data_IF_371161391868
#
_entry.id   IF_371161391868
#
_cell.length_a   1.000
_cell.length_b   1.000
_cell.length_c   1.000
_cell.angle_alpha   90.00
_cell.angle_beta   90.00
_cell.angle_gamma   90.00
#
_symmetry.space_group_name_H-M   'P 1'
#
loop_
_entity.id
_entity.type
_entity.pdbx_description
1 polymer ?
#
# COMPACT_ATOMS: atom_id res chain seq x y z
N UNK A 1 4.27 -43.71 23.71
CA UNK A 1 5.39 -43.24 22.31
C UNK A 1 4.36 -42.12 22.68
N UNK A 2 5.01 -40.97 22.94
CA UNK A 2 5.02 -39.54 23.07
C UNK A 2 4.61 -38.67 21.35
N UNK A 3 2.99 -38.37 21.65
CA UNK A 3 2.62 -37.75 20.34
C UNK A 3 4.00 -36.32 20.35
N UNK A 4 4.73 -36.22 19.33
CA UNK A 4 5.46 -35.07 19.03
C UNK A 4 4.27 -34.21 18.04
N UNK A 5 3.03 -34.10 18.59
CA UNK A 5 2.77 -32.98 18.34
C UNK A 5 3.27 -31.46 17.18
N UNK A 6 3.30 -31.45 16.14
CA UNK A 6 3.50 -30.92 15.09
C UNK A 6 3.20 -29.09 15.66
N UNK A 7 4.36 -28.93 16.59
CA UNK A 7 4.54 -27.26 16.81
C UNK A 7 5.16 -26.48 15.65
N UNK A 8 5.87 -26.54 14.76
CA UNK A 8 5.93 -26.11 14.17
C UNK A 8 4.47 -25.50 12.66
N UNK A 9 3.82 -26.73 12.55
CA UNK A 9 2.67 -26.16 11.70
C UNK A 9 1.68 -25.90 12.53
N UNK A 10 1.43 -25.81 13.63
CA UNK A 10 0.52 -24.60 14.20
C UNK A 10 0.61 -23.26 14.13
N UNK A 11 2.06 -23.16 14.45
CA UNK A 11 2.66 -21.44 14.01
C UNK A 11 2.56 -21.05 12.57
N UNK A 12 2.38 -22.25 11.87
CA UNK A 12 2.31 -21.74 9.83
C UNK A 12 0.86 -21.40 9.78
N UNK A 13 0.08 -22.63 10.41
CA UNK A 13 -1.33 -22.06 10.16
C UNK A 13 -2.17 -20.98 10.79
N UNK A 14 -1.17 -20.64 11.71
CA UNK A 14 -1.94 -19.33 12.66
C UNK A 14 -1.08 -18.21 11.80
N UNK A 15 0.09 -18.07 11.50
CA UNK A 15 0.23 -16.99 11.04
C UNK A 15 -0.31 -16.93 9.13
N UNK A 16 -0.71 -17.89 8.78
CA UNK A 16 -1.34 -17.95 7.23
C UNK A 16 -2.86 -17.54 7.62
N UNK A 17 -3.51 -17.72 8.67
CA UNK A 17 -5.01 -17.50 8.97
C UNK A 17 -4.72 -15.68 9.42
N UNK A 18 -3.79 -15.07 9.89
CA UNK A 18 -3.72 -13.59 10.56
C UNK A 18 -3.73 -12.72 8.84
N UNK A 19 -2.62 -13.34 8.04
CA UNK A 19 -1.83 -13.22 6.83
C UNK A 19 -3.25 -12.74 5.75
N UNK A 20 -4.30 -14.24 5.59
CA UNK A 20 -5.18 -14.21 4.71
C UNK A 20 -6.54 -13.17 5.14
N UNK A 21 -5.88 -12.67 6.77
CA UNK A 21 -7.60 -11.96 7.49
C UNK A 21 -7.37 -10.42 6.95
N UNK A 22 -5.70 -10.26 7.32
CA UNK A 22 -4.84 -9.16 6.91
C UNK A 22 -5.60 -8.59 5.49
N UNK A 23 -5.07 -9.45 4.40
CA UNK A 23 -5.23 -9.29 3.18
C UNK A 23 -6.83 -9.10 2.45
N UNK A 24 -7.94 -9.65 3.31
CA UNK A 24 -9.26 -9.71 3.06
C UNK A 24 -9.64 -8.31 3.16
N UNK A 25 -9.21 -7.82 4.48
CA UNK A 25 -9.47 -6.60 5.00
C UNK A 25 -9.08 -5.30 4.13
N UNK A 26 -7.69 -5.59 3.61
CA UNK A 26 -6.95 -4.30 2.58
C UNK A 26 -7.63 -4.45 0.92
N UNK A 27 -7.70 -5.48 0.65
CA UNK A 27 -8.30 -5.80 -0.90
C UNK A 27 -9.70 -5.72 -0.78
N UNK A 28 -10.62 -6.19 0.18
CA UNK A 28 -11.64 -6.27 0.62
C UNK A 28 -12.22 -7.22 -1.10
N UNK A 29 -13.07 -6.49 -2.19
CA UNK A 29 -13.24 -7.20 -2.87
C UNK A 29 -12.73 -8.25 -4.28
N UNK A 30 -11.61 -7.12 -4.14
CA UNK A 30 -10.55 -7.47 -5.10
C UNK A 30 -9.84 -9.12 -4.69
N UNK A 31 -9.88 -9.20 -3.47
CA UNK A 31 -9.57 -10.40 -2.60
C UNK A 31 -10.43 -11.89 -2.69
N UNK A 32 -10.35 -12.90 -3.23
CA UNK A 32 -11.53 -14.18 -2.97
C UNK A 32 -10.78 -15.12 -2.88
N UNK A 33 -11.47 -15.97 -1.80
CA UNK A 33 -11.25 -17.40 -1.00
C UNK A 33 -11.89 -18.35 -2.01
N UNK A 34 -11.47 -19.40 -2.70
CA UNK A 34 -11.57 -19.95 -3.66
C UNK A 34 -11.64 -21.63 -2.61
N UNK A 35 -11.16 -22.15 -2.00
CA UNK A 35 -10.97 -23.17 -0.98
C UNK A 35 -10.13 -22.70 0.17
N UNK A 36 -11.22 -22.67 0.86
CA UNK A 36 -10.88 -22.30 2.93
C UNK A 36 -10.04 -23.82 3.37
N UNK A 37 -10.43 -24.97 2.97
CA UNK A 37 -9.70 -25.95 3.51
C UNK A 37 -8.54 -26.09 3.20
N UNK A 38 -8.92 -26.25 1.74
CA UNK A 38 -7.48 -26.39 0.78
C UNK A 38 -6.68 -25.26 0.76
N UNK A 39 -6.80 -24.33 1.14
CA UNK A 39 -5.80 -22.53 1.82
C UNK A 39 -5.74 -22.39 0.25
N UNK A 40 -6.73 -22.38 -0.52
CA UNK A 40 -6.64 -21.59 -1.53
C UNK A 40 -7.27 -20.46 -1.57
N UNK A 41 -6.85 -19.47 -2.09
CA UNK A 41 -7.04 -18.11 -2.54
C UNK A 41 -6.85 -17.38 -4.15
N UNK A 42 -7.52 -16.57 -4.57
CA UNK A 42 -7.10 -15.18 -5.70
C UNK A 42 -7.48 -14.22 -5.43
N UNK A 43 -6.40 -12.74 -5.72
CA UNK A 43 -6.45 -11.60 -5.95
C UNK A 43 -6.55 -11.36 -7.33
N UNK A 44 -7.50 -10.54 -7.43
CA UNK A 44 -7.69 -9.70 -8.89
C UNK A 44 -6.45 -8.41 -8.88
N UNK A 45 -5.64 -8.13 -9.36
CA UNK A 45 -4.61 -7.38 -9.11
C UNK A 45 -5.11 -6.44 -10.57
N UNK A 46 -5.88 -4.88 -10.59
CA UNK A 46 -5.70 -3.74 -11.73
C UNK A 46 -4.96 -3.06 -11.29
N UNK A 47 -4.32 -2.00 -12.51
CA UNK A 47 -4.06 -0.52 -12.62
C UNK A 47 -5.35 0.32 -12.26
N UNK A 48 -5.06 1.14 -11.67
CA UNK A 48 -6.24 2.30 -11.53
C UNK A 48 -6.41 3.63 -12.60
N UNK A 49 -5.05 3.33 -13.02
CA UNK A 49 -5.16 4.27 -14.22
C UNK A 49 -6.01 4.06 -15.65
N UNK A 50 -6.59 5.60 -16.17
CA UNK A 50 -7.75 5.12 -17.23
C UNK A 50 -7.64 4.23 -18.39
N UNK A 51 -6.45 4.31 -18.77
CA UNK A 51 -6.34 2.91 -19.96
C UNK A 51 -4.86 3.14 -20.35
N UNK A 52 -3.95 1.55 -20.43
CA UNK A 52 -5.13 0.62 -20.68
C UNK A 52 -5.54 -0.47 -19.34
N UNK A 53 -6.37 -0.65 -18.66
CA UNK A 53 -6.45 -1.20 -17.44
C UNK A 53 -6.07 -2.44 -18.05
N UNK A 54 -4.81 -3.25 -17.58
CA UNK A 54 -3.94 -4.65 -17.14
C UNK A 54 -4.92 -4.65 -16.10
N UNK A 55 -5.09 -6.09 -16.24
CA UNK A 55 -5.51 -7.01 -14.56
C UNK A 55 -4.76 -8.15 -14.90
N UNK A 56 -4.20 -8.99 -13.77
CA UNK A 56 -4.05 -10.21 -13.63
C UNK A 56 -4.76 -10.38 -12.34
N UNK A 57 -4.93 -11.90 -12.26
CA UNK A 57 -5.39 -13.12 -11.27
C UNK A 57 -4.18 -13.37 -11.06
N UNK A 58 -3.82 -13.24 -9.12
CA UNK A 58 -2.73 -14.24 -8.76
C UNK A 58 -3.73 -15.24 -7.95
N UNK A 59 -3.77 -16.77 -8.65
CA UNK A 59 -4.27 -17.36 -7.37
C UNK A 59 -3.06 -18.18 -6.93
N UNK A 60 -3.48 -18.29 -5.23
CA UNK A 60 -1.84 -18.50 -4.38
C UNK A 60 -2.58 -19.72 -3.43
N UNK A 61 -2.08 -20.92 -3.27
CA UNK A 61 -2.06 -22.04 -2.17
C UNK A 61 -1.30 -22.13 -1.25
N UNK A 62 -1.68 -21.65 0.03
CA UNK A 62 -0.82 -21.59 1.05
C UNK A 62 -0.60 -23.46 1.96
N UNK A 63 0.97 -23.78 1.52
CA UNK A 63 1.26 -25.10 1.87
C UNK A 63 1.53 -25.09 3.85
N UNK A 64 1.14 -26.22 3.97
CA UNK A 64 1.43 -26.28 5.58
C UNK A 64 2.39 -25.86 6.44
N UNK A 65 3.64 -25.54 5.76
CA UNK A 65 4.63 -25.35 6.07
C UNK A 65 5.43 -24.02 5.81
N UNK A 66 4.33 -22.77 5.24
CA UNK A 66 4.62 -21.88 5.22
C UNK A 66 3.71 -20.99 6.49
N UNK A 67 4.25 -19.93 7.07
CA UNK A 67 5.50 -19.24 6.13
C UNK A 67 7.22 -19.49 6.31
N UNK A 68 7.10 -20.47 7.59
CA UNK A 68 8.43 -20.93 7.91
C UNK A 68 9.84 -21.67 7.00
N UNK A 69 9.69 -22.24 6.41
CA UNK A 69 9.53 -23.04 5.31
C UNK A 69 9.45 -23.53 3.93
N UNK A 70 8.49 -23.15 3.50
CA UNK A 70 8.26 -23.19 2.03
C UNK A 70 7.49 -22.18 1.53
N UNK A 71 7.59 -21.51 0.39
CA UNK A 71 7.19 -20.57 -0.12
C UNK A 71 5.58 -21.02 -0.51
N UNK A 72 4.75 -19.51 -0.59
CA UNK A 72 3.26 -19.72 -1.30
C UNK A 72 3.75 -20.54 -2.69
N UNK A 73 2.71 -21.27 -3.27
CA UNK A 73 2.38 -21.76 -4.20
C UNK A 73 1.44 -20.64 -5.27
N UNK A 74 1.86 -20.35 -6.35
CA UNK A 74 1.29 -19.20 -7.06
C UNK A 74 1.48 -19.84 -8.74
N UNK A 75 0.02 -19.07 -8.76
CA UNK A 75 -0.35 -19.34 -10.70
C UNK A 75 -1.05 -17.88 -10.98
N UNK A 76 -0.18 -17.08 -12.04
CA UNK A 76 -0.58 -15.72 -12.08
C UNK A 76 -1.26 -16.04 -13.59
N UNK A 77 -2.14 -15.45 -13.99
CA UNK A 77 -3.54 -14.94 -15.03
C UNK A 77 -3.46 -13.79 -15.43
N UNK A 78 -2.29 -13.76 -16.37
CA UNK A 78 -2.77 -12.36 -17.05
C UNK A 78 -2.49 -12.41 -18.85
N UNK A 79 -3.03 -11.63 -19.95
CA UNK A 79 -3.07 -12.47 -20.94
C UNK A 79 -2.44 -11.23 -22.06
N UNK A 80 -1.70 -10.49 -21.19
CA UNK A 80 -0.71 -9.68 -21.45
C UNK A 80 0.79 -10.08 -21.18
N UNK A 81 0.80 -10.79 -20.18
CA UNK A 81 2.47 -11.07 -19.46
C UNK A 81 3.08 -12.61 -20.71
N UNK A 82 4.12 -12.17 -20.87
CA UNK A 82 4.26 -13.46 -21.81
C UNK A 82 6.13 -13.51 -21.38
N UNK A 83 6.56 -14.17 -22.00
CA UNK A 83 7.87 -14.55 -22.66
C UNK A 83 9.32 -14.24 -21.42
N UNK A 84 9.71 -12.97 -21.49
CA UNK A 84 10.70 -12.43 -20.64
C UNK A 84 10.20 -11.68 -19.50
N UNK A 85 8.90 -11.01 -19.69
CA UNK A 85 8.24 -10.71 -18.31
C UNK A 85 7.44 -11.33 -17.51
N UNK A 86 7.27 -12.24 -17.71
CA UNK A 86 6.80 -13.10 -16.84
C UNK A 86 7.93 -14.26 -16.00
N UNK A 87 9.12 -13.98 -16.51
CA UNK A 87 10.64 -14.84 -16.35
C UNK A 87 10.74 -13.86 -15.18
N UNK A 88 10.76 -12.43 -15.53
CA UNK A 88 11.08 -11.47 -14.70
C UNK A 88 10.11 -10.67 -13.46
N UNK A 89 9.25 -11.16 -13.55
CA UNK A 89 8.04 -11.32 -12.75
C UNK A 89 8.51 -12.18 -11.63
N UNK A 90 8.30 -13.43 -12.19
CA UNK A 90 8.61 -15.04 -11.10
C UNK A 90 9.64 -14.72 -10.28
N UNK A 91 11.08 -14.65 -11.10
CA UNK A 91 12.39 -14.14 -9.94
C UNK A 91 11.92 -13.25 -9.20
N UNK A 92 11.58 -11.88 -9.58
CA UNK A 92 11.22 -10.93 -8.12
C UNK A 92 10.68 -11.40 -7.43
N UNK A 93 9.27 -12.28 -7.28
CA UNK A 93 8.58 -12.73 -6.38
C UNK A 93 9.38 -14.19 -6.03
N UNK A 94 10.29 -14.91 -6.36
CA UNK A 94 11.36 -15.66 -5.46
C UNK A 94 12.31 -14.71 -4.78
N UNK A 95 12.92 -13.71 -5.22
CA UNK A 95 13.76 -12.83 -4.34
C UNK A 95 13.14 -12.44 -3.26
N UNK A 96 11.62 -12.12 -2.91
CA UNK A 96 11.08 -11.68 -2.24
C UNK A 96 10.83 -12.60 -0.97
N UNK A 97 10.64 -14.01 -1.83
CA UNK A 97 11.04 -15.30 -0.55
C UNK A 97 11.90 -15.34 -0.13
N UNK A 98 13.18 -15.51 -0.91
CA UNK A 98 14.35 -15.27 -0.28
C UNK A 98 14.67 -14.61 0.62
N UNK A 99 14.71 -13.41 0.44
CA UNK A 99 14.65 -12.38 1.50
C UNK A 99 13.86 -11.92 2.73
N UNK A 100 13.08 -12.41 2.54
CA UNK A 100 11.85 -12.66 3.69
C UNK A 100 11.31 -14.34 4.05
N UNK A 101 12.71 -15.00 4.61
CA UNK A 101 12.12 -16.34 5.04
C UNK A 101 11.47 -16.41 5.69
N UNK A 102 10.95 -17.00 6.15
CA UNK A 102 10.17 -17.57 7.53
C UNK A 102 9.10 -15.87 8.13
N UNK A 103 8.86 -15.46 7.09
CA UNK A 103 7.76 -14.21 7.14
C UNK A 103 6.53 -14.05 6.19
N UNK A 104 5.84 -13.86 6.57
CA UNK A 104 4.48 -13.33 5.71
C UNK A 104 4.36 -12.43 4.38
N UNK A 105 4.79 -13.30 2.56
CA UNK A 105 5.27 -12.08 1.68
C UNK A 105 3.96 -11.94 1.06
N UNK A 106 2.88 -12.30 1.30
CA UNK A 106 1.56 -12.15 0.17
C UNK A 106 1.80 -10.74 -0.60
N UNK A 107 1.24 -10.06 0.59
CA UNK A 107 1.34 -8.53 0.40
C UNK A 107 2.43 -7.89 -0.40
N UNK A 108 3.72 -8.56 0.19
CA UNK A 108 4.91 -7.66 -1.07
C UNK A 108 4.48 -8.80 -2.38
N UNK A 109 4.32 -9.67 -2.58
CA UNK A 109 3.69 -10.63 -3.91
C UNK A 109 2.48 -9.23 -4.88
N UNK A 110 1.79 -9.13 -4.24
CA UNK A 110 0.24 -8.41 -4.15
C UNK A 110 1.51 -6.68 -4.51
N UNK A 111 2.08 -6.04 -4.21
CA UNK A 111 2.36 -4.47 -4.56
C UNK A 111 3.34 -4.85 -5.73
N UNK A 112 4.20 -5.85 -5.66
CA UNK A 112 5.08 -6.21 -6.71
C UNK A 112 4.85 -6.73 -8.20
N UNK A 113 3.40 -7.16 -7.79
CA UNK A 113 2.95 -7.52 -9.07
C UNK A 113 1.73 -6.13 -9.81
N UNK A 114 1.33 -5.59 -8.66
CA UNK A 114 0.92 -3.88 -8.99
C UNK A 114 1.92 -3.33 -9.36
N UNK A 115 2.97 -2.74 -9.36
CA UNK A 115 3.83 -2.08 -9.16
C UNK A 115 4.74 -2.56 -11.04
N UNK A 116 4.56 -3.76 -11.47
CA UNK A 116 5.07 -4.23 -12.95
C UNK A 116 4.08 -3.83 -13.53
N UNK A 117 2.70 -4.03 -12.94
CA UNK A 117 1.30 -3.40 -14.10
C UNK A 117 1.59 -2.06 -14.44
N UNK A 118 1.74 -1.33 -13.42
CA UNK A 118 2.04 0.20 -13.39
C UNK A 118 3.06 0.76 -14.48
N UNK A 119 4.65 0.25 -14.52
CA UNK A 119 5.59 0.32 -15.03
C UNK A 119 5.66 -0.21 -16.51
N UNK A 120 4.26 -1.34 -16.65
CA UNK A 120 4.19 -1.74 -18.16
C UNK A 120 3.18 -0.64 -18.74
N UNK A 121 2.38 0.11 -17.86
CA UNK A 121 1.23 0.47 -18.73
C UNK A 121 2.18 2.03 -19.00
N UNK A 122 2.69 2.14 -18.61
CA UNK A 122 3.56 3.55 -18.66
C UNK A 122 4.80 2.90 -20.06
N UNK A 123 4.78 1.86 -20.23
CA UNK A 123 5.84 1.72 -21.43
C UNK A 123 4.93 1.40 -22.31
N UNK A 124 3.30 1.51 -22.42
CA UNK A 124 2.69 1.11 -24.02
C UNK A 124 2.46 2.66 -23.97
N UNK A 125 2.38 3.56 -23.48
CA UNK A 125 2.09 4.73 -23.18
C UNK A 125 3.20 5.60 -24.29
N UNK A 126 4.56 5.16 -24.05
CA UNK A 126 5.52 5.83 -24.88
C UNK A 126 6.26 5.31 -25.65
N UNK A 127 5.86 3.77 -26.32
CA UNK A 127 5.61 3.37 -27.91
C UNK A 127 5.09 4.00 -28.88
N UNK A 128 3.79 4.80 -28.44
CA UNK A 128 3.15 5.17 -29.31
C UNK A 128 3.42 7.10 -30.25
N UNK A 129 4.33 6.50 -29.89
CA UNK A 129 5.02 8.32 -30.50
C UNK A 129 5.68 7.63 -32.01
N UNK A 130 5.56 7.76 -33.07
CA UNK A 130 5.80 7.91 -34.21
C UNK A 130 7.82 8.28 -34.60
N UNK A 131 8.70 7.16 -34.94
CA UNK A 131 9.93 8.40 -35.81
C UNK A 131 11.38 8.69 -34.85
N UNK A 132 11.87 7.81 -35.07
CA UNK A 132 13.13 7.16 -36.15
C UNK A 132 14.04 6.18 -35.36
N UNK A 133 14.19 5.47 -36.73
CA UNK A 133 15.03 4.06 -36.71
C UNK A 133 17.09 4.89 -36.96
N UNK A 134 17.46 3.90 -35.82
CA UNK A 134 18.95 3.62 -36.20
C UNK A 134 19.97 4.32 -37.06
N UNK A 135 20.95 4.64 -35.87
CA UNK A 135 22.11 3.64 -37.07
C UNK A 135 23.67 3.60 -35.80
N UNK A 136 24.19 2.39 -35.89
CA UNK A 136 25.21 1.65 -35.06
C UNK A 136 26.73 1.93 -35.21
N UNK A 137 27.51 2.25 -34.36
CA UNK A 137 28.97 1.63 -34.61
C UNK A 137 29.89 2.23 -32.93
N UNK A 138 30.20 1.15 -33.24
CA UNK A 138 31.05 0.93 -31.78
C UNK A 138 32.58 1.40 -31.90
N UNK A 139 33.33 1.88 -30.63
CA UNK A 139 34.83 1.79 -30.22
C UNK A 139 35.32 3.57 -30.79
N UNK A 140 35.59 3.87 -29.57
CA UNK A 140 36.94 3.81 -29.23
C UNK A 140 37.67 5.03 -27.83
N UNK A 141 38.43 4.62 -27.07
CA UNK A 141 38.88 5.11 -25.56
C UNK A 141 39.80 6.37 -25.97
N UNK A 142 39.82 7.74 -25.13
CA UNK A 142 41.25 8.09 -25.26
C UNK A 142 40.91 8.76 -23.56
N UNK A 143 41.61 9.04 -22.98
CA UNK A 143 42.34 9.58 -21.57
C UNK A 143 42.15 11.29 -22.29
N UNK A 144 41.61 12.44 -21.39
CA UNK A 144 42.59 13.23 -20.46
C UNK A 144 41.49 13.86 -19.39
N UNK A 145 42.53 14.28 -18.24
CA UNK A 145 42.40 14.76 -17.14
C UNK A 145 41.95 16.19 -17.44
N UNK A 146 40.78 16.36 -16.09
CA UNK A 146 40.55 17.67 -15.86
C UNK A 146 39.66 17.77 -14.81
N UNK A 147 39.58 18.18 -13.26
CA UNK A 147 39.27 19.33 -12.38
C UNK A 147 38.38 18.68 -12.15
N UNK A 148 37.96 18.41 -10.55
CA UNK A 148 36.49 18.41 -9.58
C UNK A 148 35.94 19.35 -10.22
N UNK A 149 34.56 19.11 -10.64
CA UNK A 149 33.31 19.79 -11.15
C UNK A 149 32.82 19.94 -10.08
N UNK A 150 32.98 21.39 -9.00
CA UNK A 150 32.17 21.96 -8.42
C UNK A 150 30.68 22.45 -8.39
N UNK A 151 29.54 21.43 -9.31
CA UNK A 151 28.30 21.22 -9.48
C UNK A 151 27.70 20.04 -8.47
N UNK A 152 28.09 19.34 -7.75
CA UNK A 152 27.60 18.07 -7.21
C UNK A 152 27.24 18.89 -5.40
N UNK A 153 27.23 19.88 -5.22
CA UNK A 153 27.18 20.60 -4.11
C UNK A 153 25.78 21.60 -4.04
N UNK A 154 25.26 21.82 -5.46
CA UNK A 154 24.46 23.04 -5.53
C UNK A 154 22.91 21.80 -5.60
N UNK A 155 23.45 20.98 -6.16
CA UNK A 155 21.73 19.76 -6.05
C UNK A 155 21.24 20.00 -4.75
N UNK A 156 21.84 19.34 -3.46
CA UNK A 156 21.71 19.17 -2.10
C UNK A 156 20.76 20.65 -1.48
N UNK A 157 21.39 22.07 -1.70
CA UNK A 157 21.04 23.17 -1.41
C UNK A 157 19.87 23.94 -2.23
N UNK A 158 19.23 23.08 -3.47
CA UNK A 158 17.90 23.77 -3.61
C UNK A 158 16.52 23.23 -3.25
N UNK A 159 16.41 22.22 -2.64
CA UNK A 159 15.63 21.63 -1.80
C UNK A 159 15.54 22.23 -0.37
N UNK A 160 16.71 22.50 0.23
CA UNK A 160 16.04 23.13 1.31
C UNK A 160 16.02 24.69 1.28
N UNK A 161 16.16 25.45 0.18
CA UNK A 161 16.01 27.09 0.06
C UNK A 161 14.77 27.46 -0.61
N UNK A 162 13.83 26.12 -0.73
CA UNK A 162 12.13 26.34 -0.82
C UNK A 162 11.48 26.43 0.60
N UNK A 163 12.28 26.36 1.47
CA UNK A 163 11.90 26.63 2.71
C UNK A 163 12.10 28.15 3.57
N UNK A 164 12.45 28.77 2.76
CA UNK A 164 12.83 30.40 3.47
C UNK A 164 11.54 30.86 3.29
N UNK A 165 10.28 31.56 4.79
CA UNK A 165 9.56 32.22 5.32
C UNK A 165 9.24 33.21 4.69
N UNK A 166 7.62 32.32 4.07
CA UNK A 166 6.54 33.25 4.01
C UNK A 166 5.76 32.99 5.23
N UNK A 167 5.62 33.46 6.11
CA UNK A 167 4.49 33.79 7.37
C UNK A 167 3.49 34.29 6.31
N UNK A 168 2.78 32.47 6.58
CA UNK A 168 1.80 32.51 6.25
C UNK A 168 0.93 31.74 7.70
N UNK A 169 0.39 32.52 8.03
CA UNK A 169 -0.81 32.15 8.87
C UNK A 169 -1.30 30.58 8.36
N UNK A 170 -0.65 29.86 7.94
CA UNK A 170 -1.30 28.35 7.89
C UNK A 170 -1.99 27.48 9.16
N UNK A 171 -3.00 27.36 9.63
CA UNK A 171 -3.03 26.49 10.85
C UNK A 171 -3.01 25.28 10.65
N UNK A 172 -2.59 24.05 11.93
CA UNK A 172 -2.51 23.23 11.93
C UNK A 172 -4.22 22.21 11.73
N UNK A 173 -3.95 21.84 10.40
CA UNK A 173 -5.25 20.43 10.59
C UNK A 173 -6.26 20.16 11.82
N UNK A 174 -6.94 20.16 11.93
CA UNK A 174 -7.88 19.79 13.07
C UNK A 174 -7.27 18.26 13.20
N UNK A 175 -6.53 17.36 14.39
CA UNK A 175 -6.35 15.89 14.27
C UNK A 175 -7.36 15.61 15.40
N UNK A 176 -7.93 13.92 13.95
CA UNK A 176 -9.12 12.72 15.47
C UNK A 176 -8.20 12.31 15.71
N UNK A 177 -8.30 11.47 16.78
CA UNK A 177 -7.70 10.44 17.24
C UNK A 177 -8.85 9.20 16.99
N UNK A 178 -8.43 8.52 16.97
CA UNK A 178 -9.32 7.03 16.95
C UNK A 178 -9.19 6.32 18.65
N UNK A 179 -9.83 5.05 18.28
CA UNK A 179 -9.75 3.94 19.76
C UNK A 179 -8.66 3.19 19.71
N UNK A 180 -8.13 3.14 21.04
CA UNK A 180 -7.00 2.27 21.42
C UNK A 180 -7.32 1.30 21.29
N UNK A 181 -6.35 0.03 20.43
CA UNK A 181 -6.60 -1.27 20.38
C UNK A 181 -5.37 -2.30 20.67
N UNK A 182 -5.77 -2.83 22.02
CA UNK A 182 -3.86 -3.52 21.98
C UNK A 182 -4.44 -5.40 22.27
N UNK A 183 -3.11 -5.62 21.56
CA UNK A 183 -3.12 -7.05 21.61
C UNK A 183 -1.48 -7.76 22.20
N UNK A 184 -1.45 -8.54 22.75
CA UNK A 184 -0.44 -8.97 23.93
C UNK A 184 0.05 -8.06 24.31
N UNK A 185 -0.34 -7.47 25.18
CA UNK A 185 0.36 -5.50 25.21
C UNK A 185 0.68 -4.93 24.00
N UNK A 186 0.78 -5.00 23.05
CA UNK A 186 0.80 -3.76 22.11
C UNK A 186 -0.08 -3.25 21.82
N UNK A 187 0.21 -2.14 21.97
CA UNK A 187 -1.23 -1.24 21.80
C UNK A 187 -1.26 -0.43 20.21
N UNK A 188 -1.61 0.08 20.14
CA UNK A 188 -2.34 0.74 18.72
C UNK A 188 -3.06 1.85 18.58
N UNK A 189 -2.83 3.27 17.98
CA UNK A 189 -4.13 4.04 18.06
C UNK A 189 -3.72 4.65 16.30
N UNK A 190 -5.13 5.39 15.88
CA UNK A 190 -4.74 5.54 14.27
C UNK A 190 -4.95 7.42 14.67
N UNK A 191 -4.15 8.05 14.26
CA UNK A 191 -4.19 9.83 14.34
C UNK A 191 -4.68 10.63 12.95
N UNK A 192 -5.89 10.95 12.50
CA UNK A 192 -6.30 11.52 11.31
C UNK A 192 -6.30 13.05 11.08
N UNK A 193 -5.93 13.39 10.05
CA UNK A 193 -6.05 14.77 9.79
C UNK A 193 -6.02 15.18 8.29
N UNK A 194 -7.38 15.76 7.96
CA UNK A 194 -7.57 16.21 6.92
C UNK A 194 -6.32 16.98 6.30
N UNK A 195 -6.18 16.98 4.47
CA UNK A 195 -4.38 18.29 4.08
C UNK A 195 -5.12 18.44 2.93
N UNK A 196 -4.32 19.97 2.69
CA UNK A 196 -4.67 20.67 1.52
C UNK A 196 -2.97 20.61 1.19
N UNK A 197 -1.89 21.03 1.93
CA UNK A 197 -1.00 21.12 1.84
C UNK A 197 0.17 20.15 1.63
N UNK A 198 1.21 20.09 1.25
CA UNK A 198 2.33 19.04 2.03
C UNK A 198 3.33 19.68 3.22
N UNK A 199 2.87 20.96 3.41
CA UNK A 199 3.63 21.70 4.65
C UNK A 199 2.99 20.70 6.27
N UNK A 200 1.34 20.80 5.51
CA UNK A 200 0.47 20.49 6.67
C UNK A 200 0.77 19.04 7.22
N UNK A 201 1.84 18.61 6.42
CA UNK A 201 1.84 17.14 6.85
C UNK A 201 3.19 17.04 8.18
N UNK A 202 4.26 18.00 8.12
CA UNK A 202 5.28 18.41 8.82
C UNK A 202 4.49 19.20 10.20
N UNK A 203 3.45 19.98 10.13
CA UNK A 203 2.48 20.54 11.20
C UNK A 203 2.21 19.66 11.81
N UNK A 204 1.09 18.78 11.31
CA UNK A 204 0.40 17.44 11.93
C UNK A 204 1.78 16.59 12.84
N UNK A 205 2.58 15.98 11.77
CA UNK A 205 3.72 15.29 12.75
C UNK A 205 3.99 16.80 13.86
N UNK A 206 4.65 17.28 14.12
CA UNK A 206 4.96 18.19 14.63
C UNK A 206 3.75 18.58 16.16
N UNK A 207 2.73 18.60 15.59
CA UNK A 207 1.79 18.27 16.81
C UNK A 207 0.97 17.62 17.46
N UNK A 208 1.24 16.27 16.62
CA UNK A 208 1.69 14.94 17.40
C UNK A 208 2.62 14.60 18.35
N UNK A 209 3.56 15.00 18.16
CA UNK A 209 4.88 14.95 19.13
C UNK A 209 4.72 16.25 20.46
N UNK A 210 3.68 16.94 20.41
CA UNK A 210 3.86 17.64 21.25
C UNK A 210 3.40 16.62 22.93
N UNK A 211 2.62 15.33 22.33
CA UNK A 211 1.92 14.69 22.92
C UNK A 211 3.29 13.51 23.55
N UNK A 212 3.80 13.56 24.50
CA UNK A 212 4.79 12.79 25.13
C UNK A 212 4.84 11.54 24.67
N UNK A 213 2.78 10.88 24.89
CA UNK A 213 2.90 9.47 24.56
C UNK A 213 2.77 8.68 23.35
N UNK A 214 2.72 10.15 22.42
CA UNK A 214 3.05 9.46 21.06
C UNK A 214 4.15 9.52 20.25
N UNK A 215 4.93 10.87 20.64
CA UNK A 215 6.39 11.26 20.56
C UNK A 215 7.33 10.09 21.27
N UNK A 216 6.46 9.37 22.26
CA UNK A 216 7.47 8.14 23.14
C UNK A 216 6.89 6.74 22.26
N UNK A 217 6.07 6.63 21.06
CA UNK A 217 5.68 5.51 20.90
C UNK A 217 6.91 4.78 20.13
N UNK A 218 6.81 3.39 20.04
CA UNK A 218 7.86 2.68 19.44
C UNK A 218 7.91 2.69 17.77
N UNK A 219 6.38 3.12 16.95
CA UNK A 219 6.53 3.33 16.16
C UNK A 219 5.22 4.46 15.65
N UNK A 220 5.89 5.12 14.99
CA UNK A 220 4.38 6.39 14.20
C UNK A 220 4.82 6.62 12.81
N UNK A 221 4.29 5.31 12.41
CA UNK A 221 3.96 5.01 10.78
C UNK A 221 2.89 5.67 10.39
N UNK A 222 3.58 6.02 9.13
CA UNK A 222 2.03 7.13 8.33
C UNK A 222 2.07 7.25 7.23
N UNK A 223 0.82 7.55 6.44
CA UNK A 223 0.64 7.68 4.66
C UNK A 223 0.08 9.22 4.92
N UNK A 224 -0.16 9.90 3.54
CA UNK A 224 -0.99 10.30 3.19
C UNK A 224 -1.06 10.48 1.66
N UNK A 225 -2.33 10.93 0.74
CA UNK A 225 -2.73 11.59 -0.26
C UNK A 225 -3.50 12.75 -0.13
N UNK A 226 -2.88 14.09 -0.86
CA UNK A 226 -3.03 15.08 -1.47
C UNK A 226 -3.56 14.84 -3.14
N UNK A 227 -5.44 15.16 -3.36
CA UNK A 227 -4.96 15.25 -4.72
C UNK A 227 -5.10 16.69 -5.10
N UNK A 228 -4.17 17.00 -6.37
CA UNK A 228 -4.00 18.25 -7.30
C UNK A 228 -4.39 18.03 -8.08
N UNK A 229 -5.68 19.05 -8.07
CA UNK A 229 -6.73 19.24 -9.29
C UNK A 229 -5.95 19.81 -10.32
N UNK A 230 -5.00 20.44 -10.47
CA UNK A 230 -3.96 21.25 -11.68
C UNK A 230 -3.40 20.07 -12.55
N UNK A 231 -3.13 18.83 -12.03
CA UNK A 231 -2.31 17.48 -12.92
C UNK A 231 -2.67 16.44 -12.52
N UNK A 232 -4.20 16.82 -11.89
CA UNK A 232 -5.30 15.41 -12.34
C UNK A 232 -4.64 14.31 -11.35
N UNK A 233 -3.37 14.74 -10.58
CA UNK A 233 -2.99 13.47 -10.16
C UNK A 233 -2.18 13.71 -8.26
N UNK A 234 -1.86 13.01 -7.76
CA UNK A 234 -1.86 12.61 -6.57
C UNK A 234 -0.52 13.00 -6.09
N UNK A 235 -0.14 13.87 -4.84
CA UNK A 235 1.04 14.09 -4.18
C UNK A 235 0.76 13.39 -2.99
N UNK A 236 0.88 11.94 -2.79
CA UNK A 236 1.60 11.20 -1.78
C UNK A 236 2.96 10.31 -1.67
N UNK A 237 2.89 9.71 -0.30
CA UNK A 237 4.01 9.60 0.61
C UNK A 237 3.72 8.34 2.26
N UNK A 238 4.41 7.92 2.18
CA UNK A 238 4.74 7.31 3.58
C UNK A 238 6.21 6.92 4.37
N UNK A 239 5.56 6.64 5.59
CA UNK A 239 6.84 6.20 6.33
C UNK A 239 6.54 4.84 7.18
N UNK A 240 7.29 4.07 7.42
CA UNK A 240 7.71 2.87 8.40
C UNK A 240 7.62 3.38 9.69
N UNK A 241 8.60 4.42 10.44
CA UNK A 241 9.41 4.53 11.29
C UNK A 241 9.59 3.51 11.83
N UNK A 242 10.72 2.46 11.32
CA UNK A 242 11.08 1.18 11.60
C UNK A 242 10.38 0.59 11.66
N UNK A 243 9.05 0.37 11.51
CA UNK A 243 7.88 -0.66 11.41
C UNK A 243 7.84 -1.24 9.86
N UNK A 244 9.07 -2.08 9.25
CA UNK A 244 9.25 -2.44 7.98
C UNK A 244 7.92 -2.67 7.09
N UNK A 245 8.12 -2.22 6.16
CA UNK A 245 6.44 -2.33 5.38
C UNK A 245 5.51 -1.95 5.54
N UNK A 246 5.13 -1.37 6.89
CA UNK A 246 3.93 -0.61 7.58
C UNK A 246 3.28 0.63 6.87
N UNK A 247 4.04 1.52 6.41
CA UNK A 247 4.15 2.56 6.13
C UNK A 247 3.46 2.51 4.08
N UNK A 248 3.76 1.47 3.59
CA UNK A 248 3.36 1.21 1.96
C UNK A 248 2.49 0.50 2.42
N UNK A 249 2.29 -0.54 3.31
CA UNK A 249 0.54 -0.85 3.67
C UNK A 249 -0.64 0.02 3.83
N UNK A 250 0.09 1.22 4.36
CA UNK A 250 -0.94 1.91 4.94
C UNK A 250 -1.29 3.02 3.83
N UNK A 251 -0.22 3.14 3.19
CA UNK A 251 -0.78 4.24 1.89
C UNK A 251 -1.46 3.23 1.05
N UNK A 252 -1.04 2.19 1.10
CA UNK A 252 -2.37 0.91 -0.25
C UNK A 252 -3.01 0.75 0.72
N UNK A 253 -3.69 0.90 1.43
CA UNK A 253 -5.24 0.71 2.31
C UNK A 253 -5.83 1.97 1.92
N UNK A 254 -5.18 3.36 1.96
CA UNK A 254 -5.60 5.12 1.70
C UNK A 254 -5.41 4.75 0.21
N UNK A 255 -4.96 4.36 -0.87
CA UNK A 255 -5.31 4.11 -2.77
C UNK A 255 -6.95 3.18 -2.76
N UNK A 256 -6.33 2.35 -2.27
CA UNK A 256 -7.76 0.74 -2.49
C UNK A 256 -9.10 1.70 -2.01
N UNK A 257 -9.33 2.21 -0.56
CA UNK A 257 -10.56 3.10 -0.47
C UNK A 257 -10.74 4.88 -0.87
N UNK A 258 -10.03 4.89 -1.96
CA UNK A 258 -9.77 6.26 -2.72
C UNK A 258 -9.83 7.60 -1.83
N UNK A 259 -9.70 7.56 -0.67
CA UNK A 259 -9.57 8.08 0.55
C UNK A 259 -8.58 9.71 -0.36
N UNK A 260 -8.72 10.46 -0.02
CA UNK A 260 -8.16 11.54 -0.99
C UNK A 260 -7.99 13.17 0.06
N UNK A 261 -6.84 13.87 0.17
CA UNK A 261 -6.73 15.03 0.86
C UNK A 261 -6.97 14.78 2.25
N UNK A 262 -6.02 13.46 2.72
CA UNK A 262 -6.40 13.01 4.35
C UNK A 262 -4.59 12.53 4.42
N UNK A 263 -4.18 12.25 5.71
CA UNK A 263 -3.23 11.98 6.51
C UNK A 263 -3.52 10.80 7.54
N UNK A 264 -2.93 9.85 7.62
CA UNK A 264 -3.40 8.61 8.84
C UNK A 264 -2.13 8.52 8.96
N UNK A 265 -1.66 9.02 10.35
CA UNK A 265 -0.41 8.42 11.63
C UNK A 265 -1.06 7.03 12.45
N UNK A 266 -0.78 5.68 12.32
CA UNK A 266 -0.61 5.29 13.62
C UNK A 266 0.26 4.86 14.53
N UNK A 267 0.14 5.24 15.42
CA UNK A 267 1.09 5.29 16.23
C UNK A 267 0.99 3.56 17.56
N UNK A 268 2.45 2.82 17.29
CA UNK A 268 2.10 2.14 18.26
C UNK A 268 3.15 1.73 19.10
N UNK A 269 2.72 1.41 19.90
CA UNK A 269 3.82 0.98 21.25
C UNK A 269 3.95 -0.36 21.80
N UNK A 270 4.91 -0.93 21.70
CA UNK A 270 5.75 -2.28 21.58
C UNK A 270 5.50 -2.80 23.15
N UNK A 271 4.44 -3.90 23.02
CA UNK A 271 4.35 -4.40 24.74
C UNK A 271 5.05 -5.68 24.75
N UNK A 272 6.50 -5.57 24.61
CA UNK A 272 7.57 -6.76 25.35
C UNK A 272 7.40 -8.57 23.85
N UNK A 273 6.29 -8.35 23.22
CA UNK A 273 5.94 -9.59 22.57
C UNK A 273 5.77 -9.10 21.19
N UNK A 274 6.71 -10.05 20.23
CA UNK A 274 6.77 -9.94 18.77
C UNK A 274 5.05 -10.41 18.17
N UNK A 275 4.82 -9.46 17.62
CA UNK A 275 3.40 -9.96 17.09
C UNK A 275 3.25 -10.32 15.42
N UNK A 276 4.77 -10.17 14.74
CA UNK A 276 4.91 -11.19 13.43
C UNK A 276 3.71 -10.04 12.87
N UNK A 277 3.09 -10.94 11.68
CA UNK A 277 2.23 -10.20 10.52
C UNK A 277 0.69 -9.59 11.31
N UNK A 278 0.66 -10.25 12.53
CA UNK A 278 -0.48 -9.19 13.10
C UNK A 278 -0.37 -7.85 13.51
N UNK A 279 0.88 -7.46 13.50
CA UNK A 279 0.58 -5.90 13.66
C UNK A 279 0.21 -4.63 12.89
N UNK A 280 0.53 -5.47 11.91
CA UNK A 280 0.04 -5.07 10.21
C UNK A 280 -1.94 -4.88 10.31
N UNK A 281 -2.48 -5.59 10.55
CA UNK A 281 -4.15 -6.29 10.74
C UNK A 281 -4.33 -4.70 11.75
N UNK A 282 -3.42 -4.85 12.74
CA UNK A 282 -4.16 -3.78 14.06
C UNK A 282 -4.04 -2.43 13.53
N UNK A 283 -2.43 -2.20 12.39
CA UNK A 283 -2.46 -1.09 12.05
C UNK A 283 -3.40 -0.14 10.79
N UNK A 284 -3.61 -1.34 10.28
CA UNK A 284 -4.68 -0.81 9.07
C UNK A 284 -6.35 -1.31 9.34
N UNK A 285 -6.42 -1.82 10.69
CA UNK A 285 -7.92 -1.94 11.01
C UNK A 285 -7.98 -0.69 11.77
N UNK A 286 -7.09 0.13 12.93
CA UNK A 286 -7.35 0.92 12.94
C UNK A 286 -7.36 2.56 12.68
N UNK A 287 -6.75 2.07 11.33
CA UNK A 287 -6.93 3.26 10.18
C UNK A 287 -7.94 3.58 9.63
N UNK A 288 -8.35 2.31 8.70
CA UNK A 288 -9.66 1.78 8.46
C UNK A 288 -10.55 2.16 9.13
N UNK A 289 -10.89 2.15 10.78
CA UNK A 289 -12.07 2.23 11.21
C UNK A 289 -11.86 4.11 11.87
N UNK A 290 -11.02 4.93 12.19
CA UNK A 290 -10.60 6.32 11.77
C UNK A 290 -11.39 6.56 10.41
N UNK A 291 -10.54 6.34 9.71
CA UNK A 291 -11.52 6.54 8.24
C UNK A 291 -13.11 6.23 7.71
N UNK A 292 -13.57 4.95 8.37
CA UNK A 292 -14.85 5.38 8.03
C UNK A 292 -15.94 6.27 9.33
N UNK A 293 -15.07 6.42 10.37
CA UNK A 293 -16.07 7.15 11.55
C UNK A 293 -16.05 8.54 11.18
N UNK A 294 -14.84 9.28 10.47
CA UNK A 294 -14.42 10.50 10.34
C UNK A 294 -15.23 10.65 8.75
N UNK A 295 -15.68 9.49 8.04
CA UNK A 295 -16.64 9.50 6.55
C UNK A 295 -15.58 9.99 5.79
N UNK A 296 -14.43 9.21 5.55
CA UNK A 296 -13.77 9.80 4.28
C UNK A 296 -13.61 8.51 3.44
N UNK A 297 -14.32 7.37 4.06
CA UNK A 297 -14.85 5.95 2.98
C UNK A 297 -16.14 6.65 2.51
N UNK A 298 -16.53 6.21 1.60
CA UNK A 298 -17.97 6.27 0.84
C UNK A 298 -18.84 4.93 1.32
N UNK A 299 -19.45 5.85 2.94
CA UNK A 299 -20.42 4.54 3.34
C UNK A 299 -21.22 3.87 1.93
N UNK A 300 -20.34 2.40 1.75
CA UNK A 300 -21.93 1.48 0.82
C UNK A 300 -22.89 1.24 1.85
N UNK A 301 -23.52 2.39 1.46
CA UNK A 301 -25.72 2.39 1.86
C UNK A 301 -25.74 3.66 1.20
N UNK A 302 -26.07 3.61 -0.11
CA UNK A 302 -26.36 3.79 -1.45
C UNK A 302 -26.41 3.67 -1.92
N UNK A 303 -27.34 2.46 -2.38
CA UNK A 303 -28.09 2.07 -3.92
C UNK A 303 -28.59 1.30 -3.94
N UNK A 304 -29.35 0.60 -2.72
CA UNK A 304 -30.63 -0.38 -2.27
C UNK A 304 -31.76 0.35 -1.92
N UNK A 305 -32.32 1.57 -2.77
CA UNK A 305 -33.74 1.82 -3.17
C UNK A 305 -34.01 3.10 -3.59
N UNK A 306 -33.59 3.01 -5.26
CA UNK A 306 -34.71 3.82 -6.12
C UNK A 306 -34.99 3.15 -6.90
N UNK A 307 -35.62 2.30 -6.63
CA UNK A 307 -36.58 1.42 -7.81
C UNK A 307 -37.96 1.01 -6.50
N UNK A 308 -38.66 1.76 -6.59
CA UNK A 308 -40.73 1.67 -6.52
C UNK A 308 -40.77 2.69 -5.66
N UNK A 309 -41.33 3.58 -6.65
CA UNK A 309 -42.54 5.07 -6.30
C UNK A 309 -42.00 5.90 -7.15
N UNK A 310 -42.69 5.51 -8.19
CA UNK A 310 -43.63 6.38 -9.61
C UNK A 310 -44.20 5.48 -10.24
N UNK A 311 -45.48 4.49 -10.46
CA UNK A 311 -45.71 5.09 -11.34
C UNK A 311 -47.28 4.53 -10.90
N UNK A 312 -47.63 6.20 -10.89
CA UNK A 312 -49.53 6.55 -10.40
C UNK A 312 -49.56 7.23 -11.48
N UNK A 313 -50.84 7.00 -12.76
CA UNK A 313 -50.96 8.01 -13.27
C UNK A 313 -50.62 8.94 -14.19
N UNK A 314 -51.05 8.83 -15.59
CA UNK A 314 -51.77 9.47 -16.44
C UNK A 314 -50.95 9.02 -17.70
N UNK A 315 -51.95 8.14 -18.52
CA UNK A 315 -52.63 8.83 -20.27
C UNK A 315 -53.94 7.86 -20.69
N UNK A 316 -54.83 8.97 -20.28
CA UNK A 316 -56.00 8.47 -20.79
C UNK A 316 -56.29 9.34 -22.30
N UNK A 317 -56.01 8.88 -23.24
CA UNK A 317 -56.57 9.35 -24.16
C UNK A 317 -56.98 8.72 -25.49
N UNK A 318 -58.42 8.26 -25.89
CA UNK A 318 -59.32 7.65 -26.91
C UNK A 318 -58.76 6.41 -27.31
#
# INVERSE_FOLDING_TARGET
MADFVNLGSEGDLQAQTEEVEALSSIYGDEWCVIDEASRVFCIQISNNTEKPKLTACLQIILPPDYPSTAPPIYQINAAWLRGSERAQLANSLEDIYVEHSGESILYLWVETIRDFIVERSYSFEAADQPGQVNMTAEEEEEDDEDVPDFSALTQHTQEELLFLDQDNDEEVPPIKHGDTVTDRRSTFQAHLAPLVTPRQVKMVLEKLYENKKIASATHNIYAYRIYCEDKHSFLQDCEDDGETAAGGRLLHLLQILDVRNVMVVVSRWYGGILLGPDRFKHINNCARNILVEEGYTASMVRHFMLFFYNHSSLYQIW
#
